data_IF_321621079920
#
_entry.id   IF_321621079920
#
_cell.length_a   1.000
_cell.length_b   1.000
_cell.length_c   1.000
_cell.angle_alpha   90.00
_cell.angle_beta   90.00
_cell.angle_gamma   90.00
#
_symmetry.space_group_name_H-M   'P 1'
#
loop_
_entity.id
_entity.type
_entity.pdbx_description
1 polymer ?
#
# COMPACT_ATOMS: atom_id res chain seq x y z
N UNK A 1 17.48 -4.16 9.27
CA UNK A 1 16.38 -4.10 8.96
C UNK A 1 15.90 -4.31 7.52
N UNK A 2 15.60 -5.06 6.52
CA UNK A 2 15.68 -5.24 5.08
C UNK A 2 14.44 -4.40 5.09
N UNK A 3 14.62 -3.68 3.59
CA UNK A 3 13.46 -2.47 3.09
C UNK A 3 12.54 -3.70 2.67
N UNK A 4 12.42 -5.22 2.27
CA UNK A 4 11.25 -5.45 2.14
C UNK A 4 10.17 -5.87 3.67
N UNK A 5 10.85 -6.33 4.78
CA UNK A 5 10.10 -6.14 5.70
C UNK A 5 9.40 -5.31 6.24
N UNK A 6 9.98 -4.09 6.07
CA UNK A 6 9.21 -2.65 6.55
C UNK A 6 8.20 -2.73 5.71
N UNK A 7 7.86 -2.79 4.53
CA UNK A 7 7.39 -2.77 3.38
C UNK A 7 5.80 -3.68 3.28
N UNK A 8 6.37 -5.54 3.76
CA UNK A 8 5.24 -6.23 4.23
C UNK A 8 4.75 -6.02 5.71
N UNK A 9 5.27 -5.42 6.48
CA UNK A 9 4.66 -4.78 7.97
C UNK A 9 3.94 -3.47 7.13
N UNK A 10 4.04 -2.42 6.37
CA UNK A 10 3.32 -1.82 6.73
C UNK A 10 1.92 -1.49 5.97
N UNK A 11 1.28 -2.26 4.59
CA UNK A 11 0.58 -2.68 3.81
C UNK A 11 -0.35 -2.93 5.17
N UNK A 12 -0.15 -4.66 5.65
CA UNK A 12 -1.38 -4.67 6.62
C UNK A 12 -1.67 -3.63 7.33
N UNK A 13 -0.39 -3.52 8.27
CA UNK A 13 -0.89 -2.11 9.33
C UNK A 13 -1.69 -0.91 9.33
N UNK A 14 -1.47 -0.48 7.87
CA UNK A 14 -2.57 0.82 7.45
C UNK A 14 -3.52 0.07 7.15
N UNK A 15 -3.85 -1.10 6.84
CA UNK A 15 -5.47 -1.99 6.63
C UNK A 15 -5.99 -2.27 7.95
N UNK A 16 -5.12 -2.37 9.09
CA UNK A 16 -5.61 -2.63 10.28
C UNK A 16 -5.67 -0.99 10.52
N UNK A 17 -5.18 0.16 10.53
CA UNK A 17 -5.19 1.10 10.84
C UNK A 17 -6.28 2.29 10.39
N UNK A 18 -6.98 1.68 8.87
CA UNK A 18 -8.24 2.12 8.34
C UNK A 18 -8.83 1.34 9.19
N UNK A 19 -9.20 0.35 9.28
CA UNK A 19 -10.28 -0.68 10.20
C UNK A 19 -10.52 -0.26 11.53
N UNK A 20 -9.14 0.26 12.16
CA UNK A 20 -9.48 0.70 13.70
C UNK A 20 -10.65 2.13 13.51
N UNK A 21 -10.02 2.60 12.32
CA UNK A 21 -10.86 4.35 12.28
C UNK A 21 -11.89 3.91 11.85
N UNK A 22 -12.57 3.17 11.38
CA UNK A 22 -14.16 2.56 10.73
C UNK A 22 -14.66 2.40 11.91
N UNK A 23 -14.52 1.40 12.70
CA UNK A 23 -14.65 1.19 13.64
C UNK A 23 -15.07 2.72 15.03
N UNK A 24 -14.01 3.14 15.24
CA UNK A 24 -14.40 4.73 15.86
C UNK A 24 -15.70 5.39 15.01
N UNK A 25 -15.40 5.62 13.77
CA UNK A 25 -16.72 6.04 12.55
C UNK A 25 -17.71 5.50 13.51
N UNK A 26 -17.92 4.05 13.24
CA UNK A 26 -19.22 3.71 13.77
C UNK A 26 -19.77 4.02 15.40
N UNK A 27 -18.50 3.93 16.14
CA UNK A 27 -19.01 4.38 17.62
C UNK A 27 -19.29 5.92 17.88
N UNK A 28 -18.85 7.05 17.00
CA UNK A 28 -19.74 8.38 16.87
C UNK A 28 -20.29 8.49 16.16
N UNK A 29 -21.36 7.54 15.09
CA UNK A 29 -21.91 7.28 14.62
C UNK A 29 -23.26 6.68 15.76
N UNK A 30 -22.94 6.07 16.16
CA UNK A 30 -23.58 5.53 17.40
C UNK A 30 -24.40 6.69 18.81
N UNK A 31 -22.77 7.58 19.20
CA UNK A 31 -23.18 8.41 19.92
C UNK A 31 -23.78 9.46 19.27
N UNK A 32 -24.44 9.78 18.68
CA UNK A 32 -24.85 10.68 17.12
C UNK A 32 -26.72 10.52 17.65
N UNK A 33 -27.00 8.91 17.25
CA UNK A 33 -27.89 8.38 17.52
C UNK A 33 -28.66 8.29 19.11
N UNK A 34 -27.65 8.24 19.89
CA UNK A 34 -28.03 8.06 21.59
C UNK A 34 -28.22 9.36 21.89
N UNK A 35 -28.09 10.25 21.13
CA UNK A 35 -28.26 12.40 21.83
C UNK A 35 -27.16 12.68 23.06
N UNK A 36 -25.57 12.56 22.63
CA UNK A 36 -25.19 12.60 23.20
C UNK A 36 -25.12 14.29 22.63
N UNK A 37 -24.00 15.14 23.36
CA UNK A 37 -23.75 16.29 22.75
C UNK A 37 -22.97 16.42 21.61
N UNK A 38 -23.37 17.43 21.14
CA UNK A 38 -23.01 17.62 19.19
C UNK A 38 -21.21 17.24 19.21
N UNK A 39 -20.41 18.20 20.27
CA UNK A 39 -19.19 18.46 20.10
C UNK A 39 -18.47 16.99 20.28
N UNK A 40 -19.15 16.03 21.17
CA UNK A 40 -18.14 14.66 21.37
C UNK A 40 -18.53 13.83 20.22
N UNK A 41 -19.66 13.51 19.29
CA UNK A 41 -19.78 12.89 17.97
C UNK A 41 -19.31 13.77 17.29
N UNK A 42 -19.12 15.01 17.13
CA UNK A 42 -18.41 15.61 15.67
C UNK A 42 -17.13 15.42 16.02
N UNK A 43 -16.48 15.37 17.21
CA UNK A 43 -14.66 15.42 17.51
C UNK A 43 -14.21 13.95 17.29
N UNK A 44 -15.20 12.97 17.58
CA UNK A 44 -14.70 11.66 17.53
C UNK A 44 -15.11 11.50 16.11
N UNK A 45 -15.98 11.50 15.45
CA UNK A 45 -16.52 11.72 13.53
C UNK A 45 -14.72 12.11 13.06
N UNK A 46 -14.67 13.39 13.27
CA UNK A 46 -13.89 14.12 12.93
C UNK A 46 -11.96 13.63 12.43
N UNK A 47 -12.17 12.76 14.07
CA UNK A 47 -11.05 11.86 14.26
C UNK A 47 -10.96 11.00 13.88
N UNK A 48 -11.87 9.93 13.70
CA UNK A 48 -12.12 8.99 12.49
C UNK A 48 -11.42 9.27 11.19
N UNK A 49 -12.17 9.96 11.01
CA UNK A 49 -12.16 10.55 9.53
C UNK A 49 -10.39 10.80 9.24
N UNK A 50 -9.44 11.72 10.28
CA UNK A 50 -7.65 11.71 10.38
C UNK A 50 -7.41 11.02 10.06
N UNK A 51 -8.26 9.49 10.52
CA UNK A 51 -7.46 8.34 11.37
C UNK A 51 -7.38 7.48 10.25
N UNK A 52 -8.64 7.34 8.90
CA UNK A 52 -8.90 6.84 8.17
C UNK A 52 -8.19 7.43 6.91
N UNK A 53 -7.84 8.78 6.64
CA UNK A 53 -7.44 9.31 5.65
C UNK A 53 -5.85 9.36 5.97
N UNK A 54 -4.93 9.26 6.80
CA UNK A 54 -3.72 9.35 7.33
C UNK A 54 -3.52 7.20 6.98
N UNK A 55 -4.38 6.55 7.22
CA UNK A 55 -4.27 5.26 6.73
C UNK A 55 -4.35 4.87 5.60
N UNK A 56 -4.76 5.78 4.94
CA UNK A 56 -4.93 5.32 3.24
C UNK A 56 -4.10 6.24 2.49
N UNK A 57 -3.47 7.31 3.34
CA UNK A 57 -2.06 7.68 2.50
C UNK A 57 -1.02 6.89 2.74
N UNK A 58 -0.88 6.28 3.92
CA UNK A 58 0.30 5.18 4.36
C UNK A 58 -0.11 3.78 3.35
N UNK A 59 -1.10 3.86 3.07
CA UNK A 59 -1.32 2.31 2.21
C UNK A 59 -1.26 2.61 1.12
N UNK A 60 -1.49 3.63 0.14
CA UNK A 60 -1.24 4.53 -0.81
C UNK A 60 0.84 4.29 -1.08
N UNK A 61 1.32 4.75 0.00
CA UNK A 61 2.71 4.70 0.05
C UNK A 61 3.16 2.87 -0.12
N UNK A 62 2.31 2.23 0.87
CA UNK A 62 2.43 1.46 0.46
C UNK A 62 2.60 0.21 -0.91
N UNK A 63 1.55 0.31 -1.49
CA UNK A 63 0.56 -0.13 -2.91
C UNK A 63 1.97 0.49 -4.23
N UNK A 64 2.62 1.50 -3.58
CA UNK A 64 3.71 2.72 -4.89
C UNK A 64 5.32 1.24 -4.67
N UNK A 65 5.47 0.69 -3.24
CA UNK A 65 6.72 0.26 -3.47
C UNK A 65 6.44 -0.99 -3.59
N UNK A 66 5.71 -2.25 -3.35
CA UNK A 66 4.78 -2.94 -3.99
C UNK A 66 5.08 -3.50 -5.35
N UNK A 67 4.65 -2.35 -5.86
CA UNK A 67 4.76 -1.85 -7.69
C UNK A 67 5.95 -1.65 -8.00
N UNK A 68 7.05 -0.89 -7.30
CA UNK A 68 8.21 -0.85 -7.51
C UNK A 68 9.15 -2.21 -7.18
N UNK A 69 9.26 -2.89 -6.48
CA UNK A 69 9.75 -3.98 -6.25
C UNK A 69 9.78 -4.76 -7.32
N UNK A 70 8.02 -5.01 -7.52
CA UNK A 70 7.60 -6.41 -8.54
C UNK A 70 8.06 -5.59 -9.95
N UNK A 71 8.07 -4.52 -10.21
CA UNK A 71 8.12 -4.01 -11.36
C UNK A 71 9.57 -4.04 -12.15
N UNK A 72 10.63 -4.15 -10.96
CA UNK A 72 12.05 -3.96 -10.85
C UNK A 72 12.51 -5.36 -11.71
N UNK A 73 11.68 -6.37 -10.81
CA UNK A 73 11.65 -7.81 -11.18
C UNK A 73 11.50 -8.54 -12.78
N UNK A 74 10.48 -7.58 -12.85
CA UNK A 74 9.84 -7.49 -14.18
C UNK A 74 10.91 -6.94 -15.57
N UNK A 75 11.09 -5.62 -15.16
CA UNK A 75 12.19 -5.87 -15.82
C UNK A 75 13.67 -5.99 -16.41
N UNK A 76 14.01 -6.71 -15.29
CA UNK A 76 15.31 -7.49 -15.40
C UNK A 76 15.07 -8.60 -15.90
N UNK A 77 13.65 -9.11 -15.72
CA UNK A 77 13.89 -10.46 -16.81
C UNK A 77 13.66 -10.20 -18.10
N UNK A 78 13.02 -9.38 -19.08
CA UNK A 78 12.75 -8.62 -20.13
C UNK A 78 14.25 -8.48 -20.02
N UNK A 79 14.85 -7.42 -19.69
CA UNK A 79 16.17 -6.83 -20.10
C UNK A 79 17.43 -8.20 -19.96
N UNK A 80 16.96 -9.04 -19.57
CA UNK A 80 18.15 -10.69 -19.68
C UNK A 80 17.54 -11.05 -20.83
N UNK A 81 16.58 -11.22 -21.01
CA UNK A 81 16.26 -11.50 -22.36
C UNK A 81 16.63 -11.28 -23.76
N UNK A 82 16.26 -9.76 -23.66
CA UNK A 82 16.85 -8.79 -24.59
C UNK A 82 18.63 -8.78 -25.12
N UNK A 83 18.76 -8.91 -23.89
CA UNK A 83 20.74 -9.09 -23.89
C UNK A 83 20.81 -10.75 -24.57
N UNK A 84 20.13 -11.72 -24.09
CA UNK A 84 20.33 -13.07 -24.51
C UNK A 84 19.71 -13.08 -26.21
N UNK A 85 19.00 -12.77 -26.50
CA UNK A 85 18.59 -12.73 -27.65
C UNK A 85 19.57 -11.81 -28.70
N UNK A 86 19.65 -10.74 -28.36
CA UNK A 86 21.03 -9.91 -29.04
C UNK A 86 22.29 -10.14 -29.08
N UNK A 87 22.94 -11.47 -27.88
CA UNK A 87 24.02 -12.35 -28.06
C UNK A 87 24.18 -13.22 -29.09
N UNK A 88 22.75 -13.64 -29.06
CA UNK A 88 22.30 -14.65 -29.99
C UNK A 88 22.22 -14.67 -31.35
N UNK A 89 21.93 -13.37 -31.71
CA UNK A 89 22.28 -12.27 -33.09
C UNK A 89 23.26 -11.95 -33.34
N UNK A 90 24.42 -11.80 -32.53
CA UNK A 90 25.72 -11.26 -32.54
C UNK A 90 26.24 -12.39 -33.22
N UNK A 91 26.47 -13.56 -32.08
CA UNK A 91 27.20 -14.57 -32.24
C UNK A 91 26.66 -15.47 -33.29
N UNK A 92 27.01 -15.80 -34.87
CA UNK A 92 26.69 -16.75 -35.71
C UNK A 92 27.01 -18.26 -35.49
N UNK A 93 28.18 -18.02 -35.29
CA UNK A 93 28.83 -19.05 -34.67
C UNK A 93 28.41 -20.22 -34.41
N UNK A 94 27.47 -20.45 -33.08
CA UNK A 94 25.93 -20.95 -32.37
C UNK A 94 25.26 -21.15 -33.08
N UNK A 95 24.85 -21.11 -34.15
CA UNK A 95 23.87 -21.43 -34.71
C UNK A 95 23.99 -22.66 -36.34
N UNK A 96 25.42 -23.15 -35.86
CA UNK A 96 25.72 -24.52 -36.93
C UNK A 96 25.55 -25.12 -36.03
#
# INVERSE_FOLDING_TARGET
MSTRTKWLLLAPFSLILIGYGLCVFSEAANLKHTGEPFSRWFLLGTYSLVVINAGLSLFGQAIIFRMQIENRRTIRRYLKKMLRERLKKENPVRRA
#
